data_IF_332791733018
#
_entry.id   IF_332791733018
#
_cell.length_a   1.000
_cell.length_b   1.000
_cell.length_c   1.000
_cell.angle_alpha   90.00
_cell.angle_beta   90.00
_cell.angle_gamma   90.00
#
_symmetry.space_group_name_H-M   'P 1'
#
loop_
_entity.id
_entity.type
_entity.pdbx_description
1 polymer ?
#
# COMPACT_ATOMS: atom_id res chain seq x y z
N UNK A 1 -41.68 20.42 -5.59
CA UNK A 1 -41.42 19.31 -5.03
C UNK A 1 -40.32 18.21 -6.04
N UNK A 2 -39.57 18.87 -6.39
CA UNK A 2 -38.48 17.81 -6.91
C UNK A 2 -37.75 16.68 -5.97
N UNK A 3 -37.26 17.34 -5.21
CA UNK A 3 -36.62 16.67 -3.66
C UNK A 3 -37.12 15.63 -3.48
N UNK A 4 -38.69 14.76 -3.31
CA UNK A 4 -38.74 13.90 -2.92
C UNK A 4 -39.01 13.01 -4.35
N UNK A 5 -39.42 13.43 -5.24
CA UNK A 5 -39.18 12.77 -6.57
C UNK A 5 -37.72 12.00 -6.95
N UNK A 6 -36.55 13.17 -6.48
CA UNK A 6 -35.40 12.40 -6.50
C UNK A 6 -34.80 11.26 -5.48
N UNK A 7 -35.58 11.79 -4.25
CA UNK A 7 -35.24 10.48 -3.04
C UNK A 7 -36.04 9.35 -3.66
N UNK A 8 -36.87 9.21 -4.01
CA UNK A 8 -38.35 8.27 -4.53
C UNK A 8 -37.43 7.21 -5.72
N UNK A 9 -36.84 7.80 -6.66
CA UNK A 9 -35.90 7.57 -8.03
C UNK A 9 -34.67 6.63 -7.55
N UNK A 10 -34.11 7.69 -6.77
CA UNK A 10 -32.96 6.91 -6.12
C UNK A 10 -32.95 5.84 -5.12
N UNK A 11 -34.22 5.56 -4.38
CA UNK A 11 -34.84 4.74 -3.14
C UNK A 11 -35.04 3.44 -4.50
N UNK A 12 -35.69 3.51 -5.27
CA UNK A 12 -36.06 2.91 -6.33
C UNK A 12 -34.94 1.59 -7.10
N UNK A 13 -34.11 2.80 -7.26
CA UNK A 13 -32.83 2.05 -8.03
C UNK A 13 -31.82 1.24 -7.35
N UNK A 14 -31.56 1.57 -6.07
CA UNK A 14 -30.79 1.18 -5.05
C UNK A 14 -31.70 -0.61 -5.07
N UNK A 15 -32.88 -0.32 -4.23
CA UNK A 15 -33.94 -1.27 -4.21
C UNK A 15 -33.96 -2.50 -5.59
N UNK A 16 -34.00 -1.96 -6.56
CA UNK A 16 -33.25 -3.14 -8.10
C UNK A 16 -32.21 -3.53 -8.27
N UNK A 17 -31.23 -2.59 -7.83
CA UNK A 17 -29.90 -3.08 -8.19
C UNK A 17 -29.21 -4.09 -6.99
N UNK A 18 -30.10 -3.85 -5.52
CA UNK A 18 -30.30 -4.84 -4.50
C UNK A 18 -30.90 -6.28 -4.84
N UNK A 19 -31.67 -6.11 -6.12
CA UNK A 19 -31.93 -7.64 -6.54
C UNK A 19 -31.78 -8.32 -7.27
N UNK A 20 -30.79 -7.70 -8.21
CA UNK A 20 -30.10 -8.16 -9.36
C UNK A 20 -28.52 -8.46 -8.72
N UNK A 21 -28.39 -7.43 -7.83
CA UNK A 21 -26.78 -8.72 -7.20
C UNK A 21 -27.42 -9.89 -6.84
N UNK A 22 -28.22 -10.25 -5.86
CA UNK A 22 -28.93 -11.52 -5.69
C UNK A 22 -28.89 -12.28 -6.62
N UNK A 23 -29.51 -12.27 -7.84
CA UNK A 23 -30.30 -12.43 -8.76
C UNK A 23 -28.93 -13.20 -9.65
N UNK A 24 -27.63 -12.41 -9.62
CA UNK A 24 -26.76 -12.58 -10.05
C UNK A 24 -25.80 -13.71 -9.39
N UNK A 25 -25.88 -13.46 -7.76
CA UNK A 25 -25.20 -14.35 -6.79
C UNK A 25 -25.81 -15.82 -7.22
N UNK A 26 -27.01 -15.74 -7.55
CA UNK A 26 -27.65 -17.02 -7.83
C UNK A 26 -27.43 -17.67 -9.21
N UNK A 27 -27.33 -16.97 -9.89
CA UNK A 27 -27.16 -17.35 -11.70
C UNK A 27 -25.55 -18.15 -11.75
N UNK A 28 -24.42 -17.24 -10.84
CA UNK A 28 -23.27 -17.80 -10.72
C UNK A 28 -22.86 -19.02 -10.40
N UNK A 29 -24.12 -19.40 -9.29
CA UNK A 29 -23.58 -21.02 -8.59
C UNK A 29 -23.79 -22.15 -9.83
N UNK A 30 -24.98 -21.43 -10.71
CA UNK A 30 -25.19 -22.25 -11.86
C UNK A 30 -24.36 -21.73 -12.99
N UNK A 31 -23.99 -20.78 -13.46
CA UNK A 31 -23.29 -20.72 -14.30
C UNK A 31 -22.11 -19.98 -13.96
N UNK A 32 -20.82 -20.77 -13.32
CA UNK A 32 -19.67 -20.41 -13.10
C UNK A 32 -18.70 -19.00 -14.17
N UNK A 33 -19.18 -19.81 -15.49
CA UNK A 33 -18.99 -18.95 -16.84
C UNK A 33 -19.26 -17.44 -16.57
N UNK A 34 -20.19 -17.21 -16.09
CA UNK A 34 -20.96 -15.79 -16.12
C UNK A 34 -20.11 -14.93 -15.29
N UNK A 35 -19.66 -15.13 -13.99
CA UNK A 35 -18.64 -14.64 -12.88
C UNK A 35 -17.59 -13.51 -13.83
N UNK A 36 -18.22 -12.53 -13.34
CA UNK A 36 -17.03 -11.36 -13.47
C UNK A 36 -15.71 -11.76 -13.20
N UNK A 37 -14.83 -11.17 -14.00
CA UNK A 37 -13.15 -11.34 -13.31
C UNK A 37 -12.92 -10.39 -12.26
N UNK A 38 -11.56 -11.12 -11.60
CA UNK A 38 -11.60 -10.27 -10.31
C UNK A 38 -11.36 -8.72 -10.90
N UNK A 39 -11.03 -7.81 -10.03
CA UNK A 39 -10.75 -6.32 -10.48
C UNK A 39 -9.55 -6.55 -10.85
N UNK A 40 -8.35 -7.08 -9.63
CA UNK A 40 -6.78 -7.34 -10.68
C UNK A 40 -6.54 -7.96 -12.13
N UNK A 41 -8.08 -8.47 -12.32
CA UNK A 41 -7.82 -8.72 -14.07
C UNK A 41 -7.66 -8.11 -14.91
N UNK A 42 -8.73 -6.80 -14.41
CA UNK A 42 -8.90 -5.44 -15.30
C UNK A 42 -7.58 -5.08 -15.44
N UNK A 43 -7.46 -4.62 -17.11
CA UNK A 43 -6.38 -3.87 -17.98
C UNK A 43 -5.97 -2.51 -17.20
N UNK A 44 -6.85 -2.08 -16.37
CA UNK A 44 -6.83 -0.72 -16.20
C UNK A 44 -6.66 -0.56 -14.50
N UNK A 45 -6.28 -1.71 -14.22
CA UNK A 45 -6.42 -1.81 -12.46
C UNK A 45 -5.16 -0.90 -11.66
N UNK A 46 -4.06 -1.05 -12.50
CA UNK A 46 -2.69 -0.42 -12.16
C UNK A 46 -3.62 1.07 -11.80
N UNK A 47 -4.04 1.63 -12.90
CA UNK A 47 -4.08 2.97 -13.20
C UNK A 47 -5.57 3.22 -12.03
N UNK A 48 -6.18 2.40 -11.54
CA UNK A 48 -7.20 2.91 -10.29
C UNK A 48 -6.68 2.59 -9.33
N UNK A 49 -5.48 2.17 -9.38
CA UNK A 49 -4.50 2.02 -7.67
C UNK A 49 -3.95 3.25 -7.73
N UNK A 50 -3.35 3.77 -8.87
CA UNK A 50 -2.59 5.13 -8.88
C UNK A 50 -3.42 6.58 -8.21
N UNK A 51 -4.78 6.10 -9.25
CA UNK A 51 -5.90 7.05 -8.79
C UNK A 51 -6.38 7.15 -7.53
N UNK A 52 -5.79 6.38 -6.32
CA UNK A 52 -6.47 6.49 -5.09
C UNK A 52 -5.38 7.16 -4.34
N UNK A 53 -4.09 7.87 -5.08
CA UNK A 53 -3.54 8.88 -4.01
C UNK A 53 -3.19 9.69 -5.08
N UNK A 54 -4.42 10.45 -5.85
CA UNK A 54 -4.58 11.52 -6.60
C UNK A 54 -5.52 12.43 -5.65
N UNK A 55 -5.33 13.66 -5.32
CA UNK A 55 -5.49 14.47 -5.15
C UNK A 55 -7.35 14.38 -4.46
N UNK A 56 -7.64 14.35 -5.92
CA UNK A 56 -9.61 14.97 -5.69
C UNK A 56 -9.82 13.42 -5.16
N UNK A 57 -9.20 12.00 -5.50
CA UNK A 57 -9.72 10.67 -4.46
C UNK A 57 -9.64 11.19 -3.23
N UNK A 58 -8.64 11.49 -2.87
CA UNK A 58 -8.58 11.67 -1.24
C UNK A 58 -9.35 12.55 -0.83
N UNK A 59 -9.52 13.78 -1.48
CA UNK A 59 -10.77 15.17 -0.66
C UNK A 59 -11.94 14.07 -0.93
N UNK A 60 -12.32 13.70 -1.58
CA UNK A 60 -13.36 12.54 -2.09
C UNK A 60 -13.63 12.21 -0.55
N UNK A 61 -13.06 10.96 -0.52
CA UNK A 61 -12.54 9.98 0.91
C UNK A 61 -12.93 11.12 2.02
N UNK A 62 -12.42 12.06 2.17
CA UNK A 62 -12.73 13.14 3.38
C UNK A 62 -13.28 13.58 3.45
N UNK A 63 -14.30 13.98 2.39
CA UNK A 63 -15.94 14.81 2.13
C UNK A 63 -17.06 13.77 2.48
N UNK A 64 -16.81 12.38 1.70
CA UNK A 64 -17.54 11.25 1.94
C UNK A 64 -17.66 10.83 3.33
N UNK A 65 -16.33 10.94 4.23
CA UNK A 65 -16.11 10.82 5.41
C UNK A 65 -17.23 11.82 6.58
N UNK A 66 -16.70 13.08 5.80
CA UNK A 66 -17.71 14.35 6.90
C UNK A 66 -18.73 14.22 6.60
N UNK A 67 -19.63 13.90 5.74
CA UNK A 67 -20.98 14.26 5.55
C UNK A 67 -21.25 12.22 6.18
N UNK A 68 -20.69 11.33 6.22
CA UNK A 68 -20.85 10.48 7.55
C UNK A 68 -20.81 10.36 8.51
N UNK A 69 -20.21 11.16 9.12
CA UNK A 69 -20.09 11.95 10.76
C UNK A 69 -20.71 13.11 10.89
N UNK A 70 -21.00 13.63 10.14
CA UNK A 70 -22.28 14.70 9.87
C UNK A 70 -23.16 15.19 11.50
N UNK A 71 -23.48 14.11 12.18
CA UNK A 71 -24.62 13.90 13.05
C UNK A 71 -23.38 14.11 14.34
N UNK A 72 -22.35 13.45 14.34
CA UNK A 72 -21.40 14.04 15.31
C UNK A 72 -20.40 14.56 14.85
N UNK A 73 -21.03 15.76 14.60
CA UNK A 73 -20.03 16.90 14.42
C UNK A 73 -18.91 16.70 13.24
N UNK A 74 -18.75 15.72 12.05
CA UNK A 74 -17.71 15.78 11.54
C UNK A 74 -17.34 16.86 10.64
N UNK A 75 -18.51 17.48 10.01
CA UNK A 75 -18.25 19.03 9.49
C UNK A 75 -17.07 20.37 9.96
N UNK A 76 -17.68 20.10 11.96
CA UNK A 76 -16.06 20.96 12.58
C UNK A 76 -15.04 20.34 11.79
N UNK A 77 -14.55 19.33 11.90
CA UNK A 77 -13.00 18.74 11.61
C UNK A 77 -12.49 18.97 10.15
N UNK A 78 -13.54 18.87 9.11
CA UNK A 78 -13.35 18.66 7.56
C UNK A 78 -12.22 19.68 7.06
N UNK A 79 -11.85 21.04 7.78
CA UNK A 79 -10.65 21.69 7.44
C UNK A 79 -9.58 21.30 7.76
N UNK A 80 -9.43 20.35 8.54
CA UNK A 80 -8.13 20.26 9.32
C UNK A 80 -7.72 18.56 8.57
N UNK A 81 -9.33 17.96 8.88
CA UNK A 81 -9.32 16.91 7.60
C UNK A 81 -8.70 16.94 5.99
N UNK A 82 -8.95 17.86 5.28
CA UNK A 82 -8.47 18.52 3.91
C UNK A 82 -7.24 18.99 3.71
N UNK A 83 -6.88 19.56 5.25
CA UNK A 83 -5.44 20.01 5.19
C UNK A 83 -4.53 18.57 5.75
N UNK A 84 -4.68 17.56 5.96
CA UNK A 84 -4.07 16.61 6.69
C UNK A 84 -4.40 15.47 4.54
N UNK A 85 -5.15 15.61 4.47
CA UNK A 85 -4.96 14.80 3.21
C UNK A 85 -4.20 15.54 2.15
N UNK A 86 -4.31 16.96 2.05
CA UNK A 86 -3.30 17.93 1.10
C UNK A 86 -1.92 17.69 1.75
N UNK A 87 -1.50 17.23 3.07
CA UNK A 87 -0.24 17.06 3.24
C UNK A 87 0.11 15.59 2.98
N UNK A 88 -0.60 14.75 3.23
CA UNK A 88 -0.51 13.19 2.64
C UNK A 88 -0.19 13.37 0.74
N UNK A 89 -1.00 13.81 0.25
CA UNK A 89 -1.05 14.07 -0.80
C UNK A 89 0.80 14.64 -1.76
N UNK A 90 1.31 15.60 -0.69
CA UNK A 90 2.29 15.82 -1.44
C UNK A 90 3.41 15.11 -1.15
N UNK A 91 3.30 14.13 0.23
CA UNK A 91 3.95 12.80 0.28
C UNK A 91 4.15 11.69 -0.48
N UNK A 92 2.64 11.30 -0.97
CA UNK A 92 2.51 10.81 -2.40
C UNK A 92 3.26 11.17 -3.08
N UNK A 93 2.99 12.22 -4.14
CA UNK A 93 3.42 12.99 -5.13
C UNK A 93 5.49 13.24 -4.84
N UNK A 94 5.20 13.05 -4.16
CA UNK A 94 7.16 13.27 -3.76
C UNK A 94 8.13 12.12 -4.08
N UNK A 95 7.55 11.01 -3.90
CA UNK A 95 7.78 9.30 -3.71
C UNK A 95 7.66 9.08 -5.17
N UNK A 96 6.56 9.54 -5.75
CA UNK A 96 6.03 9.02 -7.07
C UNK A 96 7.11 9.71 -8.01
N UNK A 97 7.36 11.09 -7.18
CA UNK A 97 8.41 11.84 -8.58
C UNK A 97 9.92 11.07 -8.29
N UNK A 98 10.13 10.41 -7.56
CA UNK A 98 11.92 10.29 -6.70
C UNK A 98 11.88 8.94 -7.41
N UNK A 99 10.43 7.90 -7.42
CA UNK A 99 10.73 6.68 -8.00
C UNK A 99 9.81 6.28 -9.38
N UNK A 100 10.29 6.06 -10.38
CA UNK A 100 9.69 6.04 -11.81
C UNK A 100 9.24 4.59 -11.50
N UNK A 101 9.75 3.52 -11.06
CA UNK A 101 9.43 1.87 -11.04
C UNK A 101 8.07 1.76 -10.07
N UNK A 102 6.76 2.51 -10.21
CA UNK A 102 5.67 1.90 -9.18
C UNK A 102 4.92 0.93 -9.86
N UNK A 103 4.78 -0.05 -9.94
CA UNK A 103 4.07 -0.58 -9.92
C UNK A 103 2.88 -1.32 -9.23
N UNK A 104 2.29 -2.12 -9.35
CA UNK A 104 0.77 -2.02 -8.46
C UNK A 104 0.96 -2.77 -7.60
N UNK A 105 1.96 -3.49 -7.40
CA UNK A 105 2.15 -4.28 -5.59
C UNK A 105 3.27 -3.37 -5.03
N UNK A 106 3.36 -2.42 -4.99
CA UNK A 106 4.05 -1.06 -4.73
C UNK A 106 2.77 -0.50 -4.42
N UNK A 107 1.69 -0.33 -5.12
CA UNK A 107 0.93 0.72 -4.67
C UNK A 107 -0.05 -0.02 -3.74
N UNK A 108 -0.20 -1.42 -3.94
CA UNK A 108 -1.16 -2.45 -3.20
C UNK A 108 -0.29 -2.05 -1.49
N UNK A 109 0.70 -2.69 -1.13
CA UNK A 109 1.88 -2.20 -0.62
C UNK A 109 1.53 -1.27 0.41
N UNK A 110 1.61 0.50 -0.72
CA UNK A 110 1.41 1.92 0.10
C UNK A 110 -0.06 1.85 0.56
N UNK A 111 -0.70 1.53 0.07
CA UNK A 111 -2.23 1.47 0.49
C UNK A 111 -2.37 0.72 1.66
N UNK A 112 -2.12 -0.82 1.80
CA UNK A 112 -2.03 -1.23 2.91
C UNK A 112 -1.52 -1.12 4.20
N UNK A 113 -0.24 -0.25 4.11
CA UNK A 113 0.32 0.32 5.15
C UNK A 113 0.18 1.87 5.08
N UNK A 114 -0.60 2.61 4.26
CA UNK A 114 -0.58 3.96 3.84
C UNK A 114 -0.16 4.67 5.35
N UNK A 115 -0.75 4.49 6.83
CA UNK A 115 -0.56 5.07 7.79
C UNK A 115 0.74 4.99 8.57
N UNK A 116 1.68 3.38 8.69
CA UNK A 116 2.98 3.30 8.96
C UNK A 116 3.90 4.43 7.89
N UNK A 117 3.60 3.71 6.61
CA UNK A 117 4.67 4.92 5.51
C UNK A 117 4.16 6.31 6.19
N UNK A 118 3.40 6.94 6.35
CA UNK A 118 3.12 8.34 6.61
C UNK A 118 3.89 8.63 7.93
N UNK A 119 3.71 7.80 8.93
CA UNK A 119 4.68 8.08 10.08
C UNK A 119 5.97 7.40 9.55
N UNK A 120 6.49 6.71 8.70
CA UNK A 120 7.79 6.49 9.16
C UNK A 120 8.52 7.13 7.37
N UNK A 121 7.97 8.44 6.40
CA UNK A 121 8.00 8.46 5.42
C UNK A 121 9.65 9.56 5.18
N UNK A 122 9.79 10.06 6.40
CA UNK A 122 11.54 10.94 6.27
C UNK A 122 12.40 9.35 6.65
N UNK A 123 12.14 8.45 7.51
CA UNK A 123 13.17 7.49 6.96
C UNK A 123 13.45 6.69 6.21
N UNK A 124 12.20 6.21 5.87
CA UNK A 124 12.21 5.58 4.70
C UNK A 124 12.73 6.47 3.09
N UNK A 125 12.33 7.62 3.36
CA UNK A 125 12.98 8.20 2.30
C UNK A 125 14.86 8.43 2.30
N UNK A 126 14.91 8.36 3.40
CA UNK A 126 16.51 8.50 3.94
C UNK A 126 17.62 7.66 3.37
N UNK A 127 16.74 6.10 3.99
CA UNK A 127 17.43 4.57 3.78
C UNK A 127 17.58 4.87 1.59
N UNK A 128 16.14 5.26 1.24
CA UNK A 128 16.06 4.91 -0.42
C UNK A 128 17.51 6.18 -0.24
N UNK A 129 17.74 6.99 -0.34
CA UNK A 129 18.60 7.92 -0.72
C UNK A 129 20.08 7.74 -0.65
N UNK A 130 20.49 7.11 0.98
CA UNK A 130 21.57 6.14 1.35
C UNK A 130 22.04 5.70 0.54
N UNK A 131 20.93 4.58 -0.03
CA UNK A 131 21.38 3.79 -1.05
C UNK A 131 21.29 3.62 -2.67
N UNK A 132 20.88 5.19 -3.54
CA UNK A 132 20.40 5.46 -3.91
C UNK A 132 21.04 4.64 -5.80
N UNK A 133 22.68 4.39 -5.23
CA UNK A 133 23.17 3.81 -6.30
C UNK A 133 23.56 2.78 -6.08
N UNK A 134 22.67 2.01 -5.19
CA UNK A 134 23.20 0.78 -5.11
C UNK A 134 21.68 -0.23 -5.55
N UNK A 135 21.43 -0.26 -6.73
CA UNK A 135 20.13 -0.67 -7.45
C UNK A 135 19.65 -2.39 -6.81
N UNK A 136 20.67 -2.91 -6.49
CA UNK A 136 20.17 -4.96 -6.61
C UNK A 136 19.65 -4.42 -4.81
N UNK A 137 19.92 -3.51 -4.24
CA UNK A 137 19.62 -2.85 -2.65
C UNK A 137 17.36 -2.27 -2.97
N UNK A 138 17.71 -1.78 -3.88
CA UNK A 138 16.56 -1.05 -4.18
C UNK A 138 15.55 -1.70 -4.98
N UNK A 139 15.80 -2.71 -5.63
CA UNK A 139 14.93 -3.58 -6.05
C UNK A 139 14.52 -4.59 -5.17
N UNK A 140 15.42 -4.84 -4.38
CA UNK A 140 14.87 -5.88 -3.02
C UNK A 140 14.14 -5.40 -2.37
N UNK A 141 14.30 -3.66 -2.11
CA UNK A 141 13.25 -2.97 -1.19
C UNK A 141 11.87 -3.11 -1.99
N UNK A 142 11.95 -2.77 -3.24
CA UNK A 142 10.60 -2.42 -3.80
C UNK A 142 9.80 -3.72 -4.19
N UNK A 143 10.71 -5.02 -4.35
CA UNK A 143 9.99 -5.92 -4.50
C UNK A 143 9.34 -6.57 -3.23
N UNK A 144 9.95 -6.47 -2.23
CA UNK A 144 9.80 -6.59 -0.95
C UNK A 144 8.45 -5.34 0.03
N UNK A 145 7.98 -4.73 -0.61
CA UNK A 145 8.17 -3.25 0.13
C UNK A 145 6.57 -3.59 0.59
N UNK A 146 5.69 -4.28 1.15
CA UNK A 146 4.47 -4.82 1.90
C UNK A 146 5.67 -5.04 3.26
N UNK A 147 6.28 -6.31 2.83
CA UNK A 147 7.55 -6.71 4.41
C UNK A 147 8.50 -5.73 4.57
N UNK A 148 8.80 -4.97 3.68
CA UNK A 148 10.19 -3.91 4.11
C UNK A 148 8.99 -2.77 5.17
N UNK A 149 7.72 -2.22 4.99
CA UNK A 149 7.28 -1.15 5.76
C UNK A 149 6.76 -1.70 6.63
N UNK A 150 6.54 -2.87 6.68
CA UNK A 150 6.16 -3.88 8.28
C UNK A 150 7.49 -3.89 9.08
N UNK A 151 8.45 -4.36 9.06
CA UNK A 151 9.27 -4.24 9.62
C UNK A 151 10.45 -3.16 9.75
N UNK A 152 10.10 -2.01 9.17
CA UNK A 152 10.70 -1.26 8.81
C UNK A 152 12.28 -0.55 9.76
N UNK A 153 11.90 -1.04 11.43
CA UNK A 153 12.68 -0.46 12.13
C UNK A 153 13.98 -1.60 12.32
N UNK A 154 13.53 -2.70 11.67
CA UNK A 154 14.68 -3.74 11.73
C UNK A 154 15.67 -3.64 10.49
N UNK A 155 14.98 -3.39 9.30
CA UNK A 155 15.33 -3.01 7.91
C UNK A 155 16.44 -1.78 8.09
N UNK A 156 15.67 -0.93 8.75
CA UNK A 156 16.58 0.51 8.76
C UNK A 156 18.19 0.43 9.57
N UNK A 157 17.85 -0.54 10.26
CA UNK A 157 18.85 -0.50 11.75
C UNK A 157 20.56 -1.58 10.95
N UNK A 158 19.51 -2.17 9.85
CA UNK A 158 20.39 -3.61 9.25
C UNK A 158 20.72 -2.57 8.10
N UNK A 159 20.53 -2.03 7.68
CA UNK A 159 20.81 -1.04 6.33
C UNK A 159 21.55 -0.37 6.41
N UNK A 160 21.77 0.40 7.58
CA UNK A 160 22.58 1.80 8.27
C UNK A 160 23.85 1.08 8.88
N UNK A 161 23.95 -0.34 8.77
CA UNK A 161 25.04 -1.03 10.07
C UNK A 161 26.26 -1.20 8.96
N UNK A 162 27.70 -0.71 9.32
CA UNK A 162 28.62 -1.00 9.05
C UNK A 162 28.77 -2.41 8.57
N UNK A 163 28.70 -3.55 9.12
CA UNK A 163 28.58 -4.86 8.16
C UNK A 163 27.47 -5.02 7.32
N UNK A 164 26.58 -4.59 7.36
CA UNK A 164 26.15 -4.77 5.99
C UNK A 164 26.51 -3.73 4.44
N UNK A 165 27.61 -2.95 5.00
CA UNK A 165 28.12 -2.04 4.67
C UNK A 165 29.10 -2.61 3.49
N UNK A 166 30.41 -3.30 4.93
CA UNK A 166 30.87 -4.32 4.42
C UNK A 166 30.66 -5.33 3.85
N UNK A 167 29.64 -6.02 3.86
CA UNK A 167 29.21 -7.37 3.28
C UNK A 167 28.75 -7.45 2.37
N UNK A 168 27.89 -6.38 1.61
CA UNK A 168 27.22 -6.30 0.27
C UNK A 168 27.34 -4.39 -0.02
N UNK A 169 27.70 -3.49 0.60
CA UNK A 169 27.77 -2.27 -0.62
C UNK A 169 29.22 -1.87 -0.71
N UNK A 170 29.80 -2.30 -0.19
CA UNK A 170 31.63 -2.12 -0.74
C UNK A 170 31.69 -2.46 -1.93
N UNK A 171 31.30 -3.75 -2.39
CA UNK A 171 31.60 -4.66 -3.55
C UNK A 171 30.25 -5.03 -4.56
N UNK A 172 29.26 -3.87 -4.06
CA UNK A 172 28.39 -4.01 -4.99
C UNK A 172 27.71 -5.14 -4.88
N UNK A 173 27.45 -6.23 -4.41
CA UNK A 173 26.80 -7.39 -4.35
C UNK A 173 25.84 -7.88 -4.62
N UNK A 174 26.02 -8.80 -5.81
CA UNK A 174 24.41 -8.43 -6.60
C UNK A 174 22.94 -9.32 -5.86
N UNK A 175 23.36 -9.69 -4.73
CA UNK A 175 21.92 -10.22 -3.78
C UNK A 175 22.01 -9.68 -2.63
N UNK A 176 22.04 -8.18 -2.27
CA UNK A 176 21.80 -8.01 -1.01
C UNK A 176 20.97 -8.70 0.36
N UNK A 177 20.81 -8.97 1.09
CA UNK A 177 19.83 -9.13 2.25
C UNK A 177 19.32 -8.01 2.28
N UNK A 178 17.73 -8.46 2.71
CA UNK A 178 17.32 -6.84 3.41
C UNK A 178 17.39 -7.45 4.89
N UNK A 179 17.84 -8.05 5.49
CA UNK A 179 17.72 -8.36 7.07
C UNK A 179 19.18 -8.59 7.48
N UNK A 180 19.40 -8.85 8.86
CA UNK A 180 20.90 -9.57 8.97
C UNK A 180 20.89 -10.97 9.19
N UNK A 181 21.73 -11.49 8.25
CA UNK A 181 22.06 -13.24 8.28
C UNK A 181 22.83 -13.38 9.84
N UNK A 182 22.70 -12.66 10.83
CA UNK A 182 23.64 -12.73 12.16
C UNK A 182 22.34 -13.54 12.86
N UNK A 183 21.65 -12.33 12.88
CA UNK A 183 20.63 -11.98 13.57
C UNK A 183 19.47 -13.36 13.15
N UNK A 184 19.12 -13.56 11.65
CA UNK A 184 18.61 -14.70 11.96
C UNK A 184 18.87 -15.96 11.96
N UNK A 185 19.88 -16.47 12.31
CA UNK A 185 20.20 -17.38 12.96
C UNK A 185 19.92 -17.63 14.05
N UNK A 186 19.70 -16.61 15.18
CA UNK A 186 19.72 -16.91 16.55
C UNK A 186 18.12 -17.10 16.83
N UNK A 187 17.57 -18.20 17.44
CA UNK A 187 16.59 -18.22 18.01
C UNK A 187 15.49 -17.72 18.84
N UNK A 188 16.26 -16.69 19.53
CA UNK A 188 15.42 -15.72 19.75
C UNK A 188 14.96 -14.46 20.04
N UNK A 189 15.29 -14.29 19.00
CA UNK A 189 15.10 -13.19 17.91
C UNK A 189 13.95 -13.10 17.09
N UNK A 190 12.78 -12.04 17.17
CA UNK A 190 11.54 -11.88 16.80
C UNK A 190 11.56 -12.17 15.23
N UNK A 191 12.85 -12.19 14.36
CA UNK A 191 12.39 -12.77 13.11
C UNK A 191 13.78 -13.50 12.66
N UNK A 192 13.54 -14.98 12.47
CA UNK A 192 14.68 -16.03 12.16
C UNK A 192 14.16 -16.79 11.41
N UNK A 193 15.35 -17.73 11.09
CA UNK A 193 15.24 -19.06 10.06
C UNK A 193 14.15 -19.77 10.47
N UNK A 194 13.79 -19.80 11.25
CA UNK A 194 12.83 -20.66 11.65
C UNK A 194 11.15 -20.77 11.83
N UNK A 195 11.07 -18.94 12.16
CA UNK A 195 9.77 -18.76 12.14
C UNK A 195 9.12 -17.94 10.31
N UNK A 196 10.31 -17.42 9.48
CA UNK A 196 10.22 -16.92 8.00
C UNK A 196 9.50 -17.99 7.43
N UNK A 197 8.41 -17.78 6.58
CA UNK A 197 8.61 -18.58 5.51
C UNK A 197 9.34 -18.49 4.19
N UNK A 198 9.77 -20.01 3.86
CA UNK A 198 10.96 -20.01 2.97
C UNK A 198 10.96 -19.49 1.66
N UNK A 199 9.43 -19.07 1.05
CA UNK A 199 9.43 -18.47 -0.43
C UNK A 199 9.71 -16.74 0.07
N UNK A 200 9.64 -16.33 1.16
CA UNK A 200 9.63 -14.95 1.44
C UNK A 200 10.82 -15.19 1.72
N UNK A 201 12.00 -15.61 2.70
CA UNK A 201 13.33 -16.04 2.76
C UNK A 201 13.85 -16.01 1.27
N UNK A 202 13.70 -16.31 0.11
CA UNK A 202 14.04 -16.23 -1.00
C UNK A 202 14.03 -15.21 -1.37
N UNK A 203 12.49 -14.63 -1.78
CA UNK A 203 12.47 -13.54 -2.07
C UNK A 203 13.26 -11.76 -1.69
N UNK A 204 14.09 -12.55 -0.38
CA UNK A 204 14.72 -11.17 0.16
C UNK A 204 16.29 -11.47 0.06
N UNK A 205 16.21 -12.92 -1.44
CA UNK A 205 18.34 -13.14 -1.02
C UNK A 205 17.98 -13.54 0.50
N UNK A 206 17.65 -14.02 1.10
CA UNK A 206 18.33 -14.54 2.71
C UNK A 206 19.58 -15.87 2.21
N UNK A 207 20.45 -16.03 2.74
CA UNK A 207 20.78 -17.44 2.49
C UNK A 207 20.98 -18.18 3.52
#
# INVERSE_FOLDING_TARGET
GGYIALFKKLYKIKKQHKKEQKIYQQTIQVFPQLKYPSLEACSDYEQALRYKFHLSYMLGEVLIKAYQTWYTGGGFKLKNNIKKANKEFQIFREIFKEFDQINSSILEGLIDNKQLFLKEFSRIKNILKIHQDYKAILDNIFHNFNYFIQNFDLIEEWLLSDDFKERYKKENHPYPSLLDPKKLNDKNEKINYHNIPAELAWEMNLP
#
